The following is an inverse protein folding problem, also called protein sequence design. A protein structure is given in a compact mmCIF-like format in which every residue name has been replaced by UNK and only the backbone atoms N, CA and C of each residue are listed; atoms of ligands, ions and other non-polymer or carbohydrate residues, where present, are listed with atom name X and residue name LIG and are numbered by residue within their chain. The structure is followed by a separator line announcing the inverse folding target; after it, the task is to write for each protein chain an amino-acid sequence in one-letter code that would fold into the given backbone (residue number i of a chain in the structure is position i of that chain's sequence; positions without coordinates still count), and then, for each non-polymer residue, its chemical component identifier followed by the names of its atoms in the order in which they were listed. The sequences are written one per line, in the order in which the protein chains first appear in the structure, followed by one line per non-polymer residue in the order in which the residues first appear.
data_IF_918299091712
#
_entry.id   IF_918299091712
#
_cell.length_a   1.000
_cell.length_b   1.000
_cell.length_c   1.000
_cell.angle_alpha   90.00
_cell.angle_beta   90.00
_cell.angle_gamma   90.00
#
_symmetry.space_group_name_H-M   'P 1'
#
loop_
_entity.id
_entity.type
_entity.pdbx_description
1 polymer ?
#
# COMPACT_ATOMS: atom_id res chain seq x y z
N UNK A 1 3.60 -2.33 16.27
CA UNK A 1 2.03 -2.43 16.58
C UNK A 1 1.29 -1.72 15.84
N UNK A 2 1.26 -0.69 15.25
CA UNK A 2 -0.42 -0.41 14.21
C UNK A 2 -0.66 -1.39 13.15
N UNK A 3 0.27 -2.08 12.73
CA UNK A 3 0.19 -2.91 11.72
C UNK A 3 -0.79 -4.29 11.99
N UNK A 4 -0.06 -4.81 13.51
CA UNK A 4 -0.04 -6.27 13.74
C UNK A 4 0.74 -6.43 14.98
N UNK A 5 0.22 -6.44 16.36
CA UNK A 5 0.60 -6.50 17.47
C UNK A 5 1.65 -8.01 17.39
N UNK A 6 1.15 -9.32 16.86
CA UNK A 6 1.58 -9.94 16.55
C UNK A 6 3.14 -10.12 15.83
N UNK A 7 3.96 -9.32 15.09
CA UNK A 7 5.36 -9.00 14.46
C UNK A 7 5.61 -8.54 15.30
N UNK A 8 5.46 -8.43 17.28
CA UNK A 8 6.32 -8.27 17.84
C UNK A 8 6.33 -8.83 19.01
N UNK A 9 5.07 -9.55 19.13
CA UNK A 9 4.56 -10.47 20.02
C UNK A 9 4.48 -11.93 19.50
N UNK A 10 5.33 -13.08 19.93
CA UNK A 10 5.76 -14.42 19.19
C UNK A 10 4.07 -15.17 19.83
N UNK A 11 3.46 -14.79 21.27
CA UNK A 11 2.54 -16.01 21.39
C UNK A 11 1.02 -14.72 21.45
N UNK A 12 1.45 -13.38 20.70
CA UNK A 12 -0.21 -12.94 20.98
C UNK A 12 -1.22 -13.66 20.30
N UNK A 13 -2.26 -13.61 20.85
CA UNK A 13 -3.21 -14.76 19.82
C UNK A 13 -4.32 -13.70 19.68
N UNK A 14 -4.12 -12.72 20.16
CA UNK A 14 -5.40 -11.06 19.33
C UNK A 14 -5.21 -11.24 17.67
N UNK A 15 -6.27 -10.80 17.61
CA UNK A 15 -6.69 -10.33 15.98
C UNK A 15 -6.29 -8.60 15.90
N UNK A 16 -5.90 -8.67 14.56
CA UNK A 16 -5.08 -6.67 14.43
C UNK A 16 -6.77 -6.60 13.55
N UNK A 17 -7.47 -5.48 13.82
CA UNK A 17 -8.35 -4.51 13.24
C UNK A 17 -8.17 -4.64 12.08
N UNK A 18 -6.98 -3.86 11.83
CA UNK A 18 -6.04 -3.77 9.97
C UNK A 18 -6.54 -5.02 9.57
N UNK A 19 -6.05 -5.81 9.78
CA UNK A 19 -6.07 -7.46 9.02
C UNK A 19 -7.50 -8.11 9.02
N UNK A 20 -8.10 -7.80 10.12
CA UNK A 20 -9.46 -8.19 9.61
C UNK A 20 -10.30 -7.22 8.46
N UNK A 21 -9.93 -6.14 8.65
CA UNK A 21 -10.54 -5.31 7.63
C UNK A 21 -9.92 -5.54 6.17
N UNK A 22 -8.77 -5.44 6.04
CA UNK A 22 -8.40 -5.74 4.86
C UNK A 22 -8.88 -7.31 4.32
N UNK A 23 -8.93 -8.36 5.16
CA UNK A 23 -9.42 -9.76 4.94
C UNK A 23 -10.69 -9.47 4.22
N UNK A 24 -11.94 -8.60 5.29
CA UNK A 24 -13.04 -8.37 4.72
C UNK A 24 -13.24 -7.38 2.85
N UNK A 25 -11.85 -6.73 2.67
CA UNK A 25 -11.99 -6.01 1.64
C UNK A 25 -11.65 -6.77 0.31
N UNK A 26 -10.58 -7.42 0.75
CA UNK A 26 -9.94 -8.89 -0.32
C UNK A 26 -11.33 -9.96 -0.63
N UNK A 27 -12.10 -10.60 0.02
CA UNK A 27 -12.99 -10.82 -0.23
C UNK A 27 -13.67 -10.96 -0.80
N UNK A 28 -14.31 -9.22 -0.17
CA UNK A 28 -15.43 -9.20 -1.25
C UNK A 28 -15.11 -9.00 -2.69
N UNK A 29 -14.26 -8.15 -2.66
CA UNK A 29 -13.53 -7.87 -4.02
C UNK A 29 -13.68 -9.15 -4.91
N UNK A 30 -12.64 -9.83 -4.04
CA UNK A 30 -12.87 -11.58 -4.97
C UNK A 30 -13.70 -12.17 -5.70
N UNK A 31 -14.95 -12.38 -4.26
CA UNK A 31 -16.14 -12.69 -4.50
C UNK A 31 -16.79 -11.98 -6.05
N UNK A 32 -16.59 -10.47 -5.86
CA UNK A 32 -17.43 -9.92 -7.14
C UNK A 32 -16.25 -9.93 -8.22
N UNK A 33 -15.26 -10.58 -8.35
CA UNK A 33 -14.72 -10.92 -9.65
C UNK A 33 -13.31 -9.76 -10.02
N UNK A 34 -12.87 -8.95 -8.97
CA UNK A 34 -12.29 -8.16 -8.89
C UNK A 34 -11.01 -7.98 -8.66
N UNK A 35 -9.65 -8.23 -9.56
CA UNK A 35 -8.06 -8.34 -9.24
C UNK A 35 -7.99 -7.46 -8.30
N UNK A 36 -6.71 -7.65 -6.94
CA UNK A 36 -6.35 -6.94 -5.84
C UNK A 36 -5.33 -6.43 -5.94
N UNK A 37 -4.34 -5.60 -5.96
CA UNK A 37 -3.40 -5.09 -5.47
C UNK A 37 -3.03 -4.82 -3.99
N UNK A 38 -2.39 -5.83 -3.28
CA UNK A 38 -1.98 -5.49 -1.89
C UNK A 38 -0.61 -4.75 -1.46
N UNK A 39 -0.45 -3.65 -1.11
CA UNK A 39 0.78 -2.98 -0.97
C UNK A 39 1.06 -2.73 0.20
N UNK A 40 2.44 -3.21 0.93
CA UNK A 40 3.00 -2.74 2.45
C UNK A 40 3.87 -2.27 2.41
N UNK A 41 5.11 -1.48 2.94
CA UNK A 41 5.99 -1.21 3.04
C UNK A 41 6.93 -2.29 3.73
N UNK A 42 6.23 -2.91 4.79
CA UNK A 42 7.07 -3.73 6.25
C UNK A 42 6.88 -5.16 5.22
N UNK A 43 7.62 -5.67 4.65
CA UNK A 43 7.95 -7.54 3.89
C UNK A 43 7.41 -7.90 4.91
N UNK A 44 7.89 -8.19 6.29
CA UNK A 44 7.12 -9.28 7.31
C UNK A 44 5.56 -8.78 7.67
N UNK A 45 5.22 -7.76 7.33
CA UNK A 45 3.94 -8.17 7.38
C UNK A 45 2.90 -8.42 6.27
N UNK A 46 3.39 -7.83 5.20
CA UNK A 46 3.16 -8.78 3.46
C UNK A 46 3.63 -10.06 3.34
N UNK A 47 4.08 -10.29 4.35
CA UNK A 47 4.67 -12.36 4.24
C UNK A 47 3.38 -12.44 5.35
N UNK A 48 2.96 -11.97 6.10
CA UNK A 48 1.73 -12.40 7.09
C UNK A 48 0.65 -12.48 6.58
N UNK A 49 0.35 -11.46 5.77
CA UNK A 49 -0.70 -11.24 4.71
C UNK A 49 -0.79 -12.48 3.94
N UNK A 50 0.08 -12.30 3.28
CA UNK A 50 -0.02 -13.61 2.41
C UNK A 50 -0.38 -15.33 2.97
N UNK A 51 0.60 -15.87 4.10
CA UNK A 51 0.14 -16.56 4.56
C UNK A 51 -1.54 -16.75 5.44
N UNK A 52 -2.39 -15.75 5.88
CA UNK A 52 -3.58 -15.35 6.06
C UNK A 52 -4.13 -15.38 4.60
N UNK A 53 -4.16 -15.08 3.29
CA UNK A 53 -4.77 -15.68 1.98
C UNK A 53 -4.37 -16.87 1.58
N UNK A 54 -2.97 -17.42 1.93
CA UNK A 54 -3.45 -19.06 1.95
C UNK A 54 -3.87 -20.40 2.67
N UNK A 55 -4.28 -19.59 3.75
CA UNK A 55 -5.02 -20.31 4.94
C UNK A 55 -6.76 -20.10 4.66
N UNK A 56 -6.77 -18.94 3.80
CA UNK A 56 -8.68 -18.73 3.48
C UNK A 56 -8.81 -19.06 1.98
N UNK A 57 -7.44 -20.09 1.58
CA UNK A 57 -7.72 -20.43 -0.19
C UNK A 57 -7.82 -19.49 -1.28
N UNK A 58 -7.46 -18.27 -0.77
CA UNK A 58 -7.39 -17.17 -1.45
C UNK A 58 -5.72 -16.71 -2.55
N UNK A 59 -5.84 -17.42 -3.65
CA UNK A 59 -4.73 -17.67 -4.51
C UNK A 59 -3.83 -16.15 -4.55
N UNK A 60 -2.38 -16.14 -4.62
CA UNK A 60 -2.17 -14.86 -4.23
C UNK A 60 -0.72 -15.47 -4.76
N UNK A 61 0.22 -13.40 -5.65
CA UNK A 61 1.39 -13.65 -5.94
C UNK A 61 1.82 -12.81 -5.09
N UNK A 62 3.17 -13.13 -4.59
CA UNK A 62 4.01 -12.14 -3.64
C UNK A 62 5.06 -11.85 -4.38
N UNK A 63 5.48 -10.12 -4.21
CA UNK A 63 6.15 -9.77 -4.79
C UNK A 63 7.10 -8.52 -3.90
N UNK A 64 8.86 -8.93 -3.72
CA UNK A 64 9.35 -8.15 -2.64
C UNK A 64 10.87 -7.94 -3.38
N UNK A 65 11.42 -6.85 -2.27
CA UNK A 65 12.28 -6.79 -2.91
C UNK A 65 13.33 -7.56 -3.48
N UNK A 66 13.42 -8.58 -2.79
CA UNK A 66 14.30 -10.23 -2.95
C UNK A 66 14.10 -10.71 -4.10
N UNK A 67 12.70 -10.86 -4.98
CA UNK A 67 12.29 -11.20 -6.01
C UNK A 67 12.78 -10.97 -7.45
N UNK A 68 14.12 -12.07 -7.59
CA UNK A 68 14.57 -11.91 -8.71
C UNK A 68 14.08 -11.08 -10.40
N UNK A 69 14.75 -10.27 -11.04
CA UNK A 69 14.32 -9.35 -12.26
C UNK A 69 13.58 -10.44 -12.68
N UNK A 70 14.07 -11.37 -13.30
CA UNK A 70 13.42 -12.09 -14.38
C UNK A 70 12.11 -12.88 -13.90
N UNK A 71 11.95 -13.59 -12.84
CA UNK A 71 10.53 -13.68 -12.05
C UNK A 71 9.73 -13.01 -11.70
N UNK A 72 10.24 -11.44 -11.31
CA UNK A 72 9.25 -10.02 -11.48
C UNK A 72 8.22 -10.37 -12.76
N UNK A 73 9.14 -9.78 -14.11
CA UNK A 73 8.16 -10.07 -15.26
C UNK A 73 7.65 -10.86 -15.89
N UNK A 74 7.90 -12.03 -14.78
CA UNK A 74 7.14 -13.25 -15.28
C UNK A 74 5.60 -13.27 -14.72
N UNK A 75 5.95 -12.67 -13.23
CA UNK A 75 4.82 -12.75 -12.28
C UNK A 75 3.68 -11.52 -12.67
N UNK A 76 4.03 -10.51 -13.17
CA UNK A 76 3.12 -9.57 -13.75
C UNK A 76 3.01 -9.73 -15.10
N UNK A 77 3.23 -10.81 -15.92
CA UNK A 77 2.29 -10.97 -17.04
C UNK A 77 1.73 -12.33 -16.96
N UNK A 78 2.20 -12.98 -15.95
CA UNK A 78 0.83 -14.22 -15.50
C UNK A 78 -0.39 -13.46 -14.82
N UNK A 79 -0.19 -12.79 -14.04
CA UNK A 79 -0.77 -12.03 -13.36
C UNK A 79 -2.03 -10.95 -14.01
N UNK A 80 -1.85 -10.71 -15.25
CA UNK A 80 -2.60 -10.09 -16.10
C UNK A 80 -3.19 -10.73 -16.63
N UNK A 81 -3.12 -12.22 -16.89
CA UNK A 81 -3.84 -13.55 -17.84
C UNK A 81 -4.03 -14.62 -17.25
N UNK A 82 -3.92 -15.02 -15.74
CA UNK A 82 -3.82 -15.70 -14.90
C UNK A 82 -5.29 -15.35 -14.00
N UNK A 83 -6.19 -16.54 -13.35
CA UNK A 83 -7.20 -16.84 -12.83
C UNK A 83 -6.57 -15.99 -11.01
N UNK A 84 -5.23 -15.71 -10.56
CA UNK A 84 -5.03 -15.07 -9.40
C UNK A 84 -5.61 -13.67 -9.32
N UNK A 85 -6.01 -13.64 -8.04
CA UNK A 85 -7.22 -12.59 -7.67
C UNK A 85 -6.04 -11.17 -7.07
N UNK A 86 -5.04 -11.65 -6.43
CA UNK A 86 -4.24 -11.01 -5.19
C UNK A 86 -2.97 -10.95 -5.70
N UNK A 87 -1.96 -9.70 -5.89
CA UNK A 87 -1.44 -9.59 -5.64
C UNK A 87 -0.61 -8.70 -4.71
N UNK A 88 0.41 -9.83 -4.11
CA UNK A 88 0.99 -8.63 -2.66
C UNK A 88 2.43 -8.14 -3.10
N UNK A 89 2.50 -6.94 -3.08
CA UNK A 89 3.84 -6.29 -3.10
C UNK A 89 4.27 -5.27 -2.43
N UNK A 90 5.43 -5.53 -2.18
CA UNK A 90 6.50 -4.51 -1.27
C UNK A 90 6.46 -2.96 -2.10
N UNK A 91 6.45 -2.03 -1.11
CA UNK A 91 6.31 -0.35 -1.84
C UNK A 91 7.47 -0.21 -2.39
N UNK A 92 8.46 -0.96 -1.91
CA UNK A 92 9.97 -0.62 -2.41
C UNK A 92 9.90 -1.29 -3.24
N UNK A 93 9.29 -2.70 -4.08
CA UNK A 93 9.75 -3.44 -4.85
C UNK A 93 8.58 -2.37 -6.22
N UNK A 94 7.44 -2.28 -5.41
CA UNK A 94 6.54 -1.66 -6.51
C UNK A 94 6.80 -0.77 -7.41
N UNK A 95 7.75 0.01 -7.26
CA UNK A 95 8.70 1.38 -7.83
C UNK A 95 9.05 0.74 -9.35
N UNK A 96 9.60 -0.20 -9.66
CA UNK A 96 10.32 -0.60 -10.99
C UNK A 96 9.16 -0.49 -12.21
N UNK A 97 8.44 0.11 -12.85
CA UNK A 97 8.16 0.20 -14.12
C UNK A 97 7.29 -0.95 -14.44
N UNK A 98 6.28 -1.36 -13.60
CA UNK A 98 5.57 -2.46 -13.27
C UNK A 98 3.83 -2.28 -14.21
N UNK A 99 3.92 -2.94 -14.92
CA UNK A 99 2.13 -2.71 -15.46
C UNK A 99 1.07 -4.16 -14.78
N UNK A 100 0.25 -3.51 -13.92
CA UNK A 100 -0.71 -3.97 -13.48
C UNK A 100 -2.37 -3.64 -13.62
N UNK A 101 -2.19 -3.15 -14.94
CA UNK A 101 -3.85 -2.67 -15.41
C UNK A 101 -5.11 -3.71 -15.22
N UNK A 102 -4.47 -4.88 -15.21
CA UNK A 102 -5.15 -6.13 -14.82
C UNK A 102 -6.22 -5.92 -13.06
N UNK A 103 -5.76 -5.22 -12.62
CA UNK A 103 -6.01 -4.97 -11.52
C UNK A 103 -7.00 -3.81 -11.10
N UNK A 104 -7.97 -3.87 -10.16
CA UNK A 104 -9.23 -2.40 -10.20
C UNK A 104 -9.39 -2.03 -8.54
N UNK A 105 -8.35 -2.99 -8.08
CA UNK A 105 -8.74 -3.07 -6.50
C UNK A 105 -7.36 -2.64 -6.19
N UNK A 106 -6.69 -1.58 -5.51
CA UNK A 106 -5.34 -1.00 -4.34
C UNK A 106 -5.46 -1.08 -3.17
N UNK A 107 -5.01 -1.73 -2.50
CA UNK A 107 -4.99 -1.41 -1.16
C UNK A 107 -3.35 -1.39 -0.42
N UNK A 108 -3.98 -0.07 0.13
CA UNK A 108 -2.22 0.25 0.60
C UNK A 108 -2.51 -0.36 2.54
N UNK A 109 -1.87 -0.88 2.71
CA UNK A 109 -2.02 -1.93 4.29
C UNK A 109 -1.39 -0.90 5.10
N UNK A 110 -0.38 -0.05 5.12
CA UNK A 110 0.04 0.72 6.08
C UNK A 110 -0.12 2.15 5.57
N UNK A 111 0.59 3.78 5.88
CA UNK A 111 0.92 4.88 5.12
C UNK A 111 2.39 4.69 4.88
N UNK A 112 2.80 5.53 3.74
CA UNK A 112 4.35 5.74 3.64
C UNK A 112 4.47 7.20 3.61
N UNK A 113 5.52 7.22 4.27
CA UNK A 113 6.50 8.89 4.46
C UNK A 113 6.55 10.05 3.61
N UNK A 114 6.48 8.94 1.97
CA UNK A 114 6.49 10.01 1.28
C UNK A 114 5.42 9.34 0.33
N UNK A 115 4.50 10.14 -0.16
CA UNK A 115 3.12 10.31 -0.81
C UNK A 115 2.91 9.64 -2.02
N UNK A 116 4.61 10.51 -2.67
CA UNK A 116 5.03 9.90 -4.71
C UNK A 116 5.24 8.62 -4.68
N UNK A 117 5.82 7.81 -3.31
CA UNK A 117 5.66 6.14 -3.83
C UNK A 117 4.53 5.48 -3.99
N UNK A 118 3.70 5.91 -2.50
CA UNK A 118 2.46 5.42 -2.89
C UNK A 118 1.40 5.71 -4.32
N UNK A 119 1.35 7.16 -4.70
CA UNK A 119 0.83 7.57 -5.91
C UNK A 119 1.71 6.33 -7.29
N UNK A 120 2.51 6.63 -7.04
CA UNK A 120 3.38 5.85 -7.99
C UNK A 120 2.98 4.07 -7.95
N UNK A 121 2.68 3.77 -6.89
CA UNK A 121 1.86 2.45 -6.91
C UNK A 121 0.84 2.18 -7.46
N UNK A 122 -0.27 3.16 -7.29
CA UNK A 122 -1.62 3.16 -7.52
C UNK A 122 -1.50 3.75 -8.82
N UNK A 123 -0.42 4.25 -9.54
CA UNK A 123 -0.49 4.48 -10.84
C UNK A 123 0.01 3.26 -11.69
N UNK A 124 0.58 2.27 -11.08
CA UNK A 124 0.82 0.97 -11.70
C UNK A 124 -0.47 0.11 -12.68
N UNK A 125 -1.96 0.39 -11.33
CA UNK A 125 -2.95 0.08 -11.67
C UNK A 125 -4.03 1.13 -12.60
N UNK A 126 -3.74 2.30 -12.68
CA UNK A 126 -4.25 3.63 -13.23
C UNK A 126 -3.53 4.01 -14.53
N UNK A 127 -3.39 3.04 -15.46
CA UNK A 127 -2.44 3.41 -16.51
C UNK A 127 -3.52 3.46 -17.77
N UNK A 128 -2.75 3.34 -18.80
CA UNK A 128 -3.71 3.64 -20.72
C UNK A 128 -3.77 1.82 -20.50
N UNK A 129 -4.57 1.47 -20.93
CA UNK A 129 -5.15 0.37 -21.31
C UNK A 129 -6.31 -0.25 -19.65
N UNK A 130 -6.27 0.46 -18.56
CA UNK A 130 -7.09 0.58 -18.00
C UNK A 130 -8.28 0.20 -18.13
N UNK A 131 -9.78 -0.64 -18.08
CA UNK A 131 -10.94 -0.15 -18.10
C UNK A 131 -11.88 -0.02 -17.50
N UNK A 132 -11.26 -0.35 -16.27
CA UNK A 132 -12.35 -0.38 -15.41
C UNK A 132 -11.66 0.80 -13.82
N UNK A 133 -12.93 1.27 -13.32
CA UNK A 133 -12.82 1.92 -12.26
C UNK A 133 -11.86 1.68 -11.16
N UNK A 134 -10.77 2.28 -10.70
CA UNK A 134 -9.72 1.69 -9.82
C UNK A 134 -9.97 2.16 -8.68
N UNK A 135 -10.44 1.29 -7.91
CA UNK A 135 -10.86 1.24 -6.02
C UNK A 135 -9.34 1.46 -5.51
N UNK A 136 -9.48 2.91 -4.89
CA UNK A 136 -8.04 2.82 -4.03
C UNK A 136 -8.45 3.04 -2.17
N UNK A 137 -7.96 1.88 -1.65
CA UNK A 137 -8.09 1.89 -0.27
C UNK A 137 -7.01 2.04 0.40
N UNK A 138 -7.16 3.18 1.31
CA UNK A 138 -5.89 3.37 2.57
C UNK A 138 -5.88 2.93 3.74
N UNK A 139 -5.50 1.88 4.66
CA UNK A 139 -5.71 1.43 5.48
C UNK A 139 -5.03 2.37 6.87
N UNK A 140 -5.60 2.91 7.92
CA UNK A 140 -5.24 3.47 9.05
C UNK A 140 -5.48 3.16 10.60
N UNK A 141 -4.65 3.15 11.14
CA UNK A 141 -5.26 2.80 12.31
C UNK A 141 -5.25 4.17 13.59
N UNK A 142 -6.62 4.72 13.66
CA UNK A 142 -6.82 5.58 14.23
C UNK A 142 -6.80 5.84 15.84
N UNK A 143 -6.08 7.35 15.92
CA UNK A 143 -4.96 7.46 17.09
C UNK A 143 -3.68 6.87 17.32
N UNK A 144 -3.43 7.21 16.16
CA UNK A 144 -1.61 6.65 16.15
C UNK A 144 -0.99 7.32 15.39
N UNK A 145 0.54 6.84 14.99
CA UNK A 145 1.22 7.77 14.62
C UNK A 145 0.66 8.00 13.06
N UNK A 146 0.18 6.80 12.10
CA UNK A 146 -0.31 6.69 11.61
C UNK A 146 -1.00 7.85 10.34
N UNK A 147 -2.31 8.51 11.30
CA UNK A 147 -2.89 9.71 11.39
C UNK A 147 -1.93 11.10 10.77
N UNK A 148 -0.91 10.29 12.09
CA UNK A 148 0.46 11.92 11.91
C UNK A 148 0.97 11.89 10.49
N UNK A 149 1.15 10.56 10.04
CA UNK A 149 2.17 10.52 8.71
C UNK A 149 1.51 11.33 7.24
N UNK A 150 -0.12 10.93 7.45
CA UNK A 150 -1.18 11.27 6.77
C UNK A 150 -1.37 13.20 7.00
N UNK A 151 -1.35 13.47 7.56
CA UNK A 151 -1.41 14.45 8.13
C UNK A 151 -0.48 15.76 7.64
N UNK A 152 0.94 14.92 7.70
CA UNK A 152 2.39 15.50 7.13
C UNK A 152 2.18 15.49 5.73
N UNK A 153 2.24 14.32 4.83
CA UNK A 153 1.69 14.55 3.57
C UNK A 153 0.48 15.22 3.24
N UNK A 154 -0.20 15.20 3.77
CA UNK A 154 -1.14 16.61 3.26
C UNK A 154 -0.61 17.78 3.14
N UNK A 155 0.03 18.10 4.39
CA UNK A 155 0.74 19.70 4.43
C UNK A 155 1.41 19.94 3.44
N UNK A 156 2.27 18.80 3.31
CA UNK A 156 3.56 18.67 1.94
C UNK A 156 2.78 19.00 0.70
N UNK A 157 1.78 18.84 0.16
CA UNK A 157 1.20 18.48 -0.92
C UNK A 157 0.86 19.76 -0.88
N UNK A 158 -0.23 20.51 0.24
CA UNK A 158 -0.85 22.06 -0.08
C UNK A 158 0.62 23.08 0.27
N UNK A 159 1.90 22.75 0.18
CA UNK A 159 2.88 23.73 0.39
C UNK A 159 3.29 23.33 -0.89
N UNK A 160 3.20 22.54 -1.73
CA UNK A 160 3.82 22.47 -2.97
C UNK A 160 2.85 23.23 -4.11
N UNK A 161 1.77 22.77 -3.82
CA UNK A 161 0.50 23.54 -4.46
C UNK A 161 0.92 24.98 -4.54
N UNK A 162 0.96 25.85 -3.62
CA UNK A 162 1.13 26.82 -3.02
C UNK A 162 2.42 27.65 -3.27
N UNK A 163 3.27 26.61 -3.86
CA UNK A 163 4.50 26.82 -4.65
C UNK A 163 4.90 26.93 -5.88
N UNK A 164 3.92 26.04 -6.67
CA UNK A 164 4.01 25.99 -8.32
C UNK A 164 2.62 26.92 -8.48
N UNK A 165 1.80 27.41 -7.65
CA UNK A 165 0.40 28.39 -7.66
C UNK A 165 0.95 29.55 -7.74
N UNK A 166 2.67 29.78 -7.50
CA UNK A 166 3.38 31.45 -7.86
C UNK A 166 2.86 32.25 -6.44
N UNK A 167 2.79 31.94 -5.56
CA UNK A 167 2.92 32.51 -4.22
C UNK A 167 4.23 32.67 -3.97
N UNK A 168 5.20 33.66 -3.68
CA UNK A 168 6.35 33.79 -3.26
C UNK A 168 5.96 33.34 -1.94
N UNK A 169 6.30 31.76 -0.80
CA UNK A 169 6.57 31.70 0.12
C UNK A 169 7.73 31.06 0.15
N UNK A 170 8.71 32.33 1.03
CA UNK A 170 9.78 31.93 1.96
C UNK A 170 9.19 30.36 2.29
N UNK A 171 10.59 29.35 1.85
CA UNK A 171 10.86 28.24 2.08
C UNK A 171 10.59 27.94 3.58
N UNK A 172 10.04 28.15 4.55
CA UNK A 172 10.05 27.89 5.62
C UNK A 172 9.51 25.89 5.69
N UNK A 173 11.11 25.36 5.54
CA UNK A 173 11.29 24.08 5.79
C UNK A 173 10.62 23.50 7.33
N UNK A 174 9.71 22.73 7.33
CA UNK A 174 9.06 22.46 8.83
C UNK A 174 10.35 22.38 10.19
N UNK A 175 9.70 23.57 11.12
CA UNK A 175 10.77 23.60 11.68
C UNK A 175 11.56 22.63 12.51
N UNK A 176 12.37 22.87 13.54
CA UNK A 176 12.96 22.16 14.69
C UNK A 176 11.82 21.68 15.34
N UNK A 177 11.19 22.43 15.72
CA UNK A 177 9.56 22.41 16.57
C UNK A 177 8.57 22.00 16.28
N UNK A 178 8.14 21.98 14.77
CA UNK A 178 7.40 21.45 14.19
C UNK A 178 7.43 19.86 14.29
N UNK A 179 8.91 19.02 13.64
CA UNK A 179 8.80 17.64 14.23
C UNK A 179 8.81 17.42 15.20
N UNK A 180 9.44 17.87 16.28
CA UNK A 180 9.24 17.50 18.00
C UNK A 180 7.91 17.21 18.07
N UNK A 181 6.91 18.31 18.04
CA UNK A 181 5.55 17.92 18.12
C UNK A 181 5.06 16.81 17.13
N UNK A 182 5.18 16.61 16.08
CA UNK A 182 4.91 15.41 15.44
C UNK A 182 5.52 13.83 16.36
N UNK A 183 6.54 14.36 17.23
CA UNK A 183 7.26 12.97 18.00
C UNK A 183 6.50 12.93 19.31
N UNK A 184 5.56 13.63 19.71
CA UNK A 184 5.31 14.04 20.82
C UNK A 184 3.67 13.41 20.87
#
# INVERSE_FOLDING_TARGET
LCCDPALLYDNYKGGSAKTELVRGLIRNAVENGHKVLLFSQFTTMLERLYRILEEEKIASHMLTGATPKEKRIEMVESFAHDEVPVFCISLKAGGTGLNLTAADVVIHFDPWWNSAVQNQATDRAHRIGQKNVVNVYRILAKGTIEEKIVELQERKLQLSDRILGGESLQAQGLTREELLELLR
#
